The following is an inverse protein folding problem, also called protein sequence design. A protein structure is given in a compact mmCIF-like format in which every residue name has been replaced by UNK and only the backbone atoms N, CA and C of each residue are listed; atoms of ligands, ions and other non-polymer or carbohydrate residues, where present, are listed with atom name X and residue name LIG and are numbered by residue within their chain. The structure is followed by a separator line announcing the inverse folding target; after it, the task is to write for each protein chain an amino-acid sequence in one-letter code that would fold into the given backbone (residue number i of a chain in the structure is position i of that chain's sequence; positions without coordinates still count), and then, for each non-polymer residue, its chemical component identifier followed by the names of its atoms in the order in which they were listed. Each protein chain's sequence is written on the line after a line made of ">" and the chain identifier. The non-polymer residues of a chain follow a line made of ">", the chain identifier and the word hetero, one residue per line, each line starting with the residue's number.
data_IF_174257874738
#
_entry.id   IF_174257874738
#
_cell.length_a   1.000
_cell.length_b   1.000
_cell.length_c   1.000
_cell.angle_alpha   90.00
_cell.angle_beta   90.00
_cell.angle_gamma   90.00
#
_symmetry.space_group_name_H-M   'P 1'
#
loop_
_entity.id
_entity.type
_entity.pdbx_description
1 polymer ?
#
# COMPACT_ATOMS: atom_id res chain seq x y z
N UNK A 1 25.96 -18.09 0.64
CA UNK A 1 24.70 -19.56 0.21
C UNK A 1 25.77 -20.26 -0.27
N UNK A 2 27.13 -20.13 -1.36
CA UNK A 2 27.74 -21.62 -1.26
C UNK A 2 28.23 -22.26 -0.05
N UNK A 3 29.17 -21.43 0.68
CA UNK A 3 29.08 -22.37 2.29
C UNK A 3 28.41 -22.66 2.95
N UNK A 4 27.46 -22.22 3.08
CA UNK A 4 25.51 -23.02 3.89
C UNK A 4 25.31 -23.91 3.39
N UNK A 5 25.50 -24.16 1.69
CA UNK A 5 24.71 -25.36 1.14
C UNK A 5 25.87 -26.26 0.77
N UNK A 6 27.20 -26.08 1.09
CA UNK A 6 28.54 -26.98 1.42
C UNK A 6 28.06 -27.65 2.74
N UNK A 7 27.91 -27.07 3.83
CA UNK A 7 27.91 -27.45 5.38
C UNK A 7 26.46 -28.15 5.33
N UNK A 8 25.31 -27.76 4.71
CA UNK A 8 24.08 -28.41 4.71
C UNK A 8 24.34 -29.54 4.33
N UNK A 9 25.13 -29.96 2.89
CA UNK A 9 25.76 -31.32 2.26
C UNK A 9 25.87 -32.41 2.95
N UNK A 10 26.80 -31.58 3.86
CA UNK A 10 28.07 -32.53 4.71
C UNK A 10 27.20 -32.78 5.71
N UNK A 11 26.56 -32.17 6.77
CA UNK A 11 25.58 -32.93 7.44
C UNK A 11 24.30 -33.79 6.98
N UNK A 12 24.28 -33.33 5.95
CA UNK A 12 23.22 -34.58 5.18
C UNK A 12 23.79 -35.81 4.98
N UNK A 13 25.28 -35.94 4.71
CA UNK A 13 25.84 -36.96 4.21
C UNK A 13 25.92 -38.22 5.14
N UNK A 14 25.72 -37.84 6.59
CA UNK A 14 26.00 -38.69 7.78
C UNK A 14 24.49 -39.92 7.85
N UNK A 15 23.43 -39.21 7.34
CA UNK A 15 21.96 -39.89 7.52
C UNK A 15 22.14 -40.74 6.02
N UNK A 16 21.96 -41.88 6.92
CA UNK A 16 20.91 -43.11 5.86
C UNK A 16 20.44 -42.16 4.88
N UNK A 17 20.01 -42.70 3.31
CA UNK A 17 19.43 -41.85 2.33
C UNK A 17 17.91 -41.89 2.37
N UNK A 18 17.71 -43.30 2.75
CA UNK A 18 16.34 -44.05 3.00
C UNK A 18 15.51 -43.34 4.12
N UNK A 19 16.42 -43.35 5.23
CA UNK A 19 15.84 -42.36 6.34
C UNK A 19 15.93 -40.49 5.99
N UNK A 20 16.62 -40.10 5.55
CA UNK A 20 16.83 -38.66 5.13
C UNK A 20 15.50 -38.93 4.07
N UNK A 21 15.40 -39.14 3.15
CA UNK A 21 14.33 -39.24 2.37
C UNK A 21 12.93 -39.15 3.06
N UNK A 22 12.85 -40.42 3.67
CA UNK A 22 11.53 -40.52 4.51
C UNK A 22 11.06 -39.48 5.61
N UNK A 23 11.72 -38.92 6.32
CA UNK A 23 12.26 -37.52 6.63
C UNK A 23 11.50 -36.47 5.95
N UNK A 24 11.79 -36.18 4.99
CA UNK A 24 11.90 -34.98 3.96
C UNK A 24 10.15 -34.93 3.44
N UNK A 25 10.09 -35.92 2.81
CA UNK A 25 8.25 -36.54 2.71
C UNK A 25 7.27 -36.49 3.96
N UNK A 26 7.77 -36.91 5.04
CA UNK A 26 7.07 -36.49 6.44
C UNK A 26 6.63 -35.58 6.71
N UNK A 27 7.85 -34.30 6.85
CA UNK A 27 7.89 -32.63 7.21
C UNK A 27 7.00 -32.67 5.84
N UNK A 28 7.15 -32.86 4.24
CA UNK A 28 6.45 -31.65 3.46
C UNK A 28 5.56 -32.38 3.44
N UNK A 29 5.01 -33.50 3.74
CA UNK A 29 3.12 -34.11 3.84
C UNK A 29 2.59 -33.22 5.13
N UNK A 30 3.19 -32.97 6.00
CA UNK A 30 2.73 -32.39 7.52
C UNK A 30 2.67 -30.75 7.46
N UNK A 31 3.61 -30.24 6.40
CA UNK A 31 3.49 -28.93 6.10
C UNK A 31 2.14 -28.67 5.07
N UNK A 32 1.83 -29.92 4.11
CA UNK A 32 0.82 -29.81 3.30
C UNK A 32 -0.39 -29.28 3.93
N UNK A 33 -0.15 -30.61 4.82
CA UNK A 33 -1.75 -30.19 5.78
C UNK A 33 -1.92 -29.74 6.79
N UNK A 34 -0.88 -28.64 7.63
CA UNK A 34 -0.75 -27.59 7.79
C UNK A 34 -1.48 -26.30 6.95
N UNK A 35 -0.58 -26.08 6.34
CA UNK A 35 -1.30 -25.48 5.09
C UNK A 35 -2.90 -25.61 4.63
N UNK A 36 -3.44 -26.89 4.53
CA UNK A 36 -4.54 -26.75 3.92
C UNK A 36 -5.59 -27.04 5.47
N UNK A 37 -5.02 -27.16 6.25
CA UNK A 37 -5.70 -26.72 7.46
C UNK A 37 -6.34 -24.97 7.61
N UNK A 38 -4.88 -24.63 7.69
CA UNK A 38 -5.15 -22.84 7.70
C UNK A 38 -6.13 -22.38 6.28
N UNK A 39 -5.91 -22.61 5.86
CA UNK A 39 -6.95 -22.13 4.21
C UNK A 39 -8.44 -22.75 4.41
N UNK A 40 -8.59 -23.57 4.90
CA UNK A 40 -10.03 -24.34 5.42
C UNK A 40 -10.43 -23.47 6.76
N UNK A 41 -9.37 -23.42 7.77
CA UNK A 41 -9.73 -22.28 9.01
C UNK A 41 -9.58 -21.19 8.33
N UNK A 42 -9.27 -20.46 7.44
CA UNK A 42 -9.68 -19.06 7.28
C UNK A 42 -11.08 -19.05 6.40
N UNK A 43 -11.95 -19.94 5.38
CA UNK A 43 -12.43 -19.84 4.99
C UNK A 43 -13.45 -19.92 5.81
N UNK A 44 -13.99 -20.77 7.17
CA UNK A 44 -14.69 -20.81 7.82
C UNK A 44 -15.08 -20.11 9.02
N UNK A 45 -13.82 -18.91 9.08
CA UNK A 45 -13.66 -18.08 10.63
C UNK A 45 -14.68 -17.62 10.23
N UNK A 46 -15.69 -17.03 11.78
CA UNK A 46 -16.76 -16.10 11.99
C UNK A 46 -16.68 -14.85 11.70
N UNK A 47 -15.21 -14.54 11.72
CA UNK A 47 -15.18 -12.67 11.65
C UNK A 47 -15.91 -12.57 10.52
N UNK A 48 -16.59 -11.19 11.01
CA UNK A 48 -16.70 -10.33 9.62
C UNK A 48 -16.66 -8.81 10.28
N UNK A 49 -15.67 -7.77 9.17
CA UNK A 49 -15.42 -6.53 9.66
C UNK A 49 -16.85 -6.25 9.65
N UNK A 50 -17.22 -5.31 10.99
CA UNK A 50 -18.74 -4.78 11.35
C UNK A 50 -18.34 -3.14 11.57
N UNK A 51 -17.83 -2.39 11.01
CA UNK A 51 -17.67 -1.03 11.07
C UNK A 51 -18.85 -0.43 10.45
N UNK A 52 -18.90 0.48 11.42
CA UNK A 52 -19.99 2.01 10.73
C UNK A 52 -18.80 2.53 9.34
N UNK A 53 -19.57 1.98 8.33
CA UNK A 53 -18.97 3.40 7.28
C UNK A 53 -19.12 4.62 7.49
N UNK A 54 -18.19 5.44 7.54
CA UNK A 54 -18.18 7.18 7.40
C UNK A 54 -19.27 7.35 6.25
N UNK A 55 -19.93 8.91 6.57
CA UNK A 55 -20.94 9.79 5.52
C UNK A 55 -19.95 9.94 4.40
N UNK A 56 -20.21 9.24 3.48
CA UNK A 56 -20.19 10.06 1.79
C UNK A 56 -20.50 11.06 1.70
N UNK A 57 -19.49 12.29 1.41
CA UNK A 57 -19.53 13.72 1.39
C UNK A 57 -19.31 14.00 0.11
N UNK A 58 -18.73 13.67 -0.81
CA UNK A 58 -18.51 13.54 -2.38
C UNK A 58 -18.44 12.72 -2.92
N UNK A 59 -18.91 12.27 -4.31
CA UNK A 59 -18.29 11.35 -5.35
C UNK A 59 -18.47 11.83 -6.67
N UNK A 60 -17.75 10.91 -7.16
CA UNK A 60 -17.20 11.03 -8.93
C UNK A 60 -16.84 9.81 -9.97
N UNK A 61 -18.04 9.13 -10.10
CA UNK A 61 -17.98 7.82 -10.81
C UNK A 61 -17.72 7.02 -9.56
N UNK A 62 -16.65 6.30 -9.66
CA UNK A 62 -16.35 5.11 -7.95
C UNK A 62 -15.91 5.63 -7.53
N UNK A 63 -15.51 6.67 -7.52
CA UNK A 63 -14.28 7.38 -6.53
C UNK A 63 -15.69 8.14 -5.51
N UNK A 64 -14.67 8.32 -3.90
CA UNK A 64 -16.23 8.84 -3.17
C UNK A 64 -15.38 9.44 -1.68
N UNK A 65 -15.51 10.52 -1.42
CA UNK A 65 -15.07 11.12 -0.09
C UNK A 65 -15.21 10.46 1.28
N UNK A 66 -14.98 10.44 2.24
CA UNK A 66 -15.18 9.63 3.47
C UNK A 66 -14.85 10.22 4.14
N UNK A 67 -15.94 11.13 4.99
CA UNK A 67 -15.66 11.63 6.39
C UNK A 67 -16.06 10.95 7.70
N UNK A 68 -15.13 10.97 8.48
CA UNK A 68 -14.43 10.62 9.39
C UNK A 68 -14.60 11.10 10.49
N UNK A 69 -15.03 12.36 10.63
CA UNK A 69 -14.66 13.40 11.75
C UNK A 69 -14.20 13.99 11.91
N UNK A 70 -13.85 14.18 13.17
CA UNK A 70 -12.52 15.21 14.32
C UNK A 70 -12.93 16.33 14.76
N UNK A 71 -12.22 17.14 14.84
CA UNK A 71 -12.09 18.42 15.40
C UNK A 71 -12.24 19.48 14.00
N UNK A 72 -13.64 20.27 14.05
CA UNK A 72 -13.91 21.02 12.46
C UNK A 72 -12.88 22.11 12.61
N UNK A 73 -11.98 22.69 13.43
CA UNK A 73 -11.19 23.74 13.47
C UNK A 73 -9.71 23.14 13.52
N UNK A 74 -9.54 21.91 13.76
CA UNK A 74 -8.37 20.79 13.80
C UNK A 74 -7.74 21.06 11.92
N UNK A 75 -6.20 20.59 12.06
CA UNK A 75 -5.93 20.77 10.75
C UNK A 75 -7.01 19.89 10.42
N UNK A 76 -6.92 19.60 8.84
CA UNK A 76 -7.29 19.17 7.47
C UNK A 76 -6.89 18.31 7.37
N UNK A 77 -7.15 16.98 7.08
CA UNK A 77 -6.58 15.93 6.22
C UNK A 77 -7.45 15.40 5.77
N UNK A 78 -6.57 14.58 4.41
CA UNK A 78 -6.79 14.40 3.25
C UNK A 78 -6.32 12.55 2.77
N UNK A 79 -6.75 11.54 3.12
CA UNK A 79 -6.16 10.66 3.30
C UNK A 79 -6.20 10.20 1.93
N UNK A 80 -4.88 9.60 1.35
CA UNK A 80 -5.06 8.70 -0.23
C UNK A 80 -4.55 7.88 -0.44
N UNK A 81 -5.13 6.59 -0.13
CA UNK A 81 -4.84 4.72 -0.23
C UNK A 81 -4.28 4.56 -1.85
N UNK A 82 -3.55 3.06 -1.70
CA UNK A 82 -3.21 2.42 -2.81
C UNK A 82 -4.34 2.59 -3.81
N UNK A 83 -4.14 2.25 -5.18
CA UNK A 83 -5.03 2.26 -6.70
C UNK A 83 -5.27 0.79 -6.61
N UNK A 84 -4.74 -0.65 -5.89
CA UNK A 84 -4.60 -1.56 -6.06
C UNK A 84 -5.81 -2.30 -5.45
N UNK A 85 -5.81 -1.79 -3.61
CA UNK A 85 -6.64 -2.45 -2.43
C UNK A 85 -7.45 -1.51 -2.16
N UNK A 86 -8.46 -2.39 -1.46
CA UNK A 86 -9.56 -1.10 -0.82
C UNK A 86 -9.00 -0.44 0.10
N UNK A 87 -9.68 1.09 0.16
CA UNK A 87 -9.26 2.37 0.84
C UNK A 87 -9.45 2.17 2.50
N UNK A 88 -9.97 0.73 2.95
CA UNK A 88 -10.47 0.44 4.36
C UNK A 88 -9.16 -0.39 5.05
N UNK A 89 -7.97 0.00 4.65
CA UNK A 89 -6.62 -0.95 5.17
C UNK A 89 -6.69 0.46 6.29
N UNK A 90 -6.64 1.30 6.03
CA UNK A 90 -6.03 2.97 6.76
C UNK A 90 -7.54 3.00 8.29
N UNK A 91 -8.47 2.39 8.09
CA UNK A 91 -9.83 2.03 8.34
C UNK A 91 -10.18 -0.16 8.98
N UNK A 92 -9.20 -0.73 9.57
CA UNK A 92 -9.39 -1.97 9.21
C UNK A 92 -9.91 -2.84 10.14
N UNK A 93 -10.16 -1.72 11.49
CA UNK A 93 -10.66 -2.57 12.18
C UNK A 93 -11.11 -1.31 13.56
N UNK A 94 -12.00 -1.53 14.47
CA UNK A 94 -11.97 -0.63 15.28
C UNK A 94 -10.51 -0.01 16.46
N UNK A 95 -9.97 -1.60 16.29
CA UNK A 95 -8.33 -1.30 17.12
C UNK A 95 -7.28 -0.91 16.44
N UNK A 96 -7.66 -1.22 15.13
CA UNK A 96 -6.63 -0.83 14.26
C UNK A 96 -7.24 0.05 12.50
N UNK A 97 -7.63 1.17 13.15
CA UNK A 97 -7.61 2.36 12.16
C UNK A 97 -7.17 3.62 12.48
N UNK A 98 -6.24 3.83 11.11
CA UNK A 98 -5.41 4.92 11.18
C UNK A 98 -6.03 6.15 11.05
N UNK A 99 -7.75 6.07 10.20
CA UNK A 99 -8.23 7.41 10.26
C UNK A 99 -8.79 7.90 11.26
N UNK A 100 -9.60 6.68 12.21
CA UNK A 100 -10.33 7.23 13.39
C UNK A 100 -9.57 7.78 14.50
N UNK A 101 -8.08 6.96 14.61
CA UNK A 101 -7.40 7.54 15.38
C UNK A 101 -6.91 8.97 14.97
N UNK A 102 -6.72 9.63 13.84
CA UNK A 102 -6.69 10.97 13.71
C UNK A 102 -7.61 11.75 13.79
N UNK A 103 -9.13 11.32 13.79
CA UNK A 103 -9.79 12.11 14.44
C UNK A 103 -9.95 11.88 15.46
N UNK A 104 -9.70 10.91 16.20
CA UNK A 104 -10.02 11.02 17.79
C UNK A 104 -8.76 12.08 18.28
N UNK A 105 -7.48 12.00 17.85
CA UNK A 105 -6.61 13.25 18.09
C UNK A 105 -7.22 14.44 17.94
N UNK A 106 -7.96 15.03 16.89
CA UNK A 106 -8.14 16.74 17.01
C UNK A 106 -8.48 17.18 15.43
N UNK A 107 -7.67 15.91 14.47
CA UNK A 107 -7.71 16.29 13.32
C UNK A 107 -9.09 16.34 12.24
N UNK A 108 -9.37 17.21 11.08
CA UNK A 108 -10.38 17.23 10.16
C UNK A 108 -10.44 15.79 9.28
N UNK A 109 -10.59 14.71 9.19
CA UNK A 109 -10.19 13.33 8.90
C UNK A 109 -11.10 13.10 7.68
N UNK A 110 -10.53 13.18 6.49
CA UNK A 110 -11.10 12.30 5.10
C UNK A 110 -10.31 11.54 4.72
N UNK A 111 -11.20 10.05 3.80
CA UNK A 111 -10.47 9.32 3.17
C UNK A 111 -11.39 9.35 1.70
N UNK A 112 -10.48 9.48 0.62
CA UNK A 112 -10.32 8.60 -0.63
C UNK A 112 -10.57 7.80 -0.75
N UNK A 113 -11.96 6.76 -0.78
CA UNK A 113 -11.69 5.83 -1.17
C UNK A 113 -12.71 5.84 -2.62
N UNK A 114 -11.55 4.72 -4.04
CA UNK A 114 -11.23 4.90 -5.14
C UNK A 114 -12.63 4.25 -5.71
N UNK A 115 -13.22 3.38 -5.08
CA UNK A 115 -14.31 2.74 -5.14
C UNK A 115 -13.80 1.27 -6.02
N UNK A 116 -14.51 0.70 -7.19
CA UNK A 116 -14.28 -0.10 -7.91
C UNK A 116 -14.33 0.45 -9.40
N UNK A 117 -13.25 0.19 -10.57
CA UNK A 117 -13.63 1.35 -11.09
C UNK A 117 -14.70 0.33 -12.15
N UNK A 118 -15.39 1.43 -12.86
CA UNK A 118 -16.96 1.17 -13.85
C UNK A 118 -16.65 1.81 -15.31
N UNK A 119 -17.32 1.98 -16.03
CA UNK A 119 -17.17 2.23 -17.52
C UNK A 119 -16.77 3.89 -17.46
N UNK A 120 -16.73 4.79 -16.44
CA UNK A 120 -16.44 6.19 -15.99
C UNK A 120 -15.38 6.58 -15.94
N UNK A 121 -14.49 5.01 -15.40
CA UNK A 121 -12.79 4.99 -15.72
C UNK A 121 -12.27 4.64 -16.28
N UNK A 122 -12.93 3.70 -17.21
CA UNK A 122 -12.06 3.09 -18.14
C UNK A 122 -11.39 3.48 -19.15
N UNK A 123 -11.59 5.03 -19.30
CA UNK A 123 -10.90 5.83 -19.77
C UNK A 123 -9.96 6.12 -18.81
N UNK A 124 -9.33 6.46 -17.86
CA UNK A 124 -8.58 7.01 -16.93
C UNK A 124 -7.67 6.66 -16.90
N UNK A 125 -6.61 7.64 -17.52
CA UNK A 125 -4.44 6.84 -16.72
C UNK A 125 -4.00 7.60 -15.58
N UNK A 126 -2.88 7.66 -15.07
CA UNK A 126 -2.67 8.35 -13.93
C UNK A 126 -2.78 9.76 -13.66
N UNK A 127 -3.08 10.81 -15.14
CA UNK A 127 -3.71 12.10 -14.94
C UNK A 127 -4.53 11.92 -14.48
N UNK A 128 -5.60 11.16 -14.93
CA UNK A 128 -7.08 11.22 -14.94
C UNK A 128 -7.85 11.32 -13.53
N UNK A 129 -6.83 10.03 -13.03
CA UNK A 129 -6.77 9.73 -11.39
C UNK A 129 -6.06 10.89 -10.65
N UNK A 130 -5.34 11.51 -10.64
CA UNK A 130 -4.59 12.51 -10.13
C UNK A 130 -5.69 14.21 -10.44
N UNK A 131 -6.05 13.81 -11.68
CA UNK A 131 -6.76 15.90 -11.80
C UNK A 131 -8.44 15.61 -12.01
N UNK A 132 -8.86 14.34 -11.75
CA UNK A 132 -10.20 14.48 -12.12
C UNK A 132 -10.70 13.82 -11.08
N UNK A 133 -9.85 12.98 -10.04
CA UNK A 133 -10.56 12.59 -8.75
C UNK A 133 -9.67 12.66 -7.52
N UNK A 134 -8.83 13.04 -7.44
CA UNK A 134 -7.87 13.52 -6.30
C UNK A 134 -7.92 14.63 -6.64
N UNK A 135 -7.69 15.37 -7.07
CA UNK A 135 -8.00 17.06 -7.47
C UNK A 135 -9.60 17.59 -7.14
N UNK A 136 -10.01 16.98 -7.46
CA UNK A 136 -11.87 17.12 -7.41
C UNK A 136 -12.02 16.96 -5.73
N UNK A 137 -11.65 15.81 -5.46
CA UNK A 137 -12.09 15.50 -4.04
C UNK A 137 -11.18 16.60 -2.71
N UNK A 138 -10.00 16.47 -3.02
CA UNK A 138 -9.14 18.12 -2.44
C UNK A 138 -9.95 19.61 -2.82
N UNK A 139 -10.32 20.16 -3.79
CA UNK A 139 -10.90 21.26 -4.34
C UNK A 139 -12.61 20.82 -3.12
N UNK A 140 -13.10 19.89 -3.46
CA UNK A 140 -14.31 19.84 -2.10
C UNK A 140 -13.89 20.34 -0.82
N UNK A 141 -12.99 19.68 -0.26
CA UNK A 141 -12.40 19.59 0.84
C UNK A 141 -12.07 21.28 1.21
N UNK A 142 -11.45 21.98 -0.02
CA UNK A 142 -10.59 23.01 0.10
C UNK A 142 -11.47 24.71 0.29
N UNK A 143 -12.74 23.97 -0.84
CA UNK A 143 -13.51 25.36 -0.93
C UNK A 143 -14.34 25.21 0.37
N UNK A 144 -14.65 23.92 1.45
CA UNK A 144 -15.51 24.19 2.43
C UNK A 144 -15.05 24.60 3.74
N UNK A 145 -13.42 24.04 3.89
CA UNK A 145 -12.86 24.74 4.72
C UNK A 145 -11.97 26.03 4.93
N UNK A 146 -11.90 26.37 3.53
CA UNK A 146 -11.08 27.75 3.35
C UNK A 146 -9.87 27.87 3.55
N UNK A 147 -9.03 26.53 3.80
CA UNK A 147 -7.77 26.49 4.23
C UNK A 147 -6.82 25.76 3.61
N UNK A 148 -5.43 25.39 3.66
CA UNK A 148 -4.88 24.36 2.84
C UNK A 148 -5.06 22.95 3.61
N UNK A 149 -4.59 21.65 2.77
CA UNK A 149 -5.31 20.85 3.35
C UNK A 149 -3.91 19.53 3.43
N UNK A 150 -3.64 19.08 4.51
CA UNK A 150 -2.43 17.88 4.49
C UNK A 150 -2.98 16.68 3.67
N UNK A 151 -2.23 16.57 2.63
CA UNK A 151 -2.32 14.89 2.14
C UNK A 151 -1.52 14.17 2.98
N UNK A 152 -1.66 12.73 3.12
CA UNK A 152 -1.42 11.52 3.42
C UNK A 152 -1.80 10.76 2.36
N UNK A 153 -0.47 10.22 1.75
CA UNK A 153 -0.46 8.82 1.12
C UNK A 153 0.55 7.88 1.69
N UNK A 154 -0.77 6.86 1.05
CA UNK A 154 -0.18 5.69 1.76
C UNK A 154 0.68 4.68 0.39
N UNK A 155 1.52 4.18 -0.16
CA UNK A 155 1.77 3.08 -1.16
C UNK A 155 1.74 4.38 -2.65
N UNK A 156 1.22 3.85 -3.49
CA UNK A 156 0.80 4.62 -4.73
C UNK A 156 0.04 5.93 -4.53
N UNK A 157 -0.56 6.16 -3.51
CA UNK A 157 -1.60 6.93 -3.35
C UNK A 157 -0.47 8.14 -2.61
N UNK A 158 0.54 8.09 -2.02
CA UNK A 158 2.02 8.57 -1.87
C UNK A 158 2.38 9.25 -3.12
N UNK A 159 2.56 8.28 -4.24
CA UNK A 159 3.31 9.11 -6.01
C UNK A 159 2.17 10.02 -6.17
N UNK A 160 0.74 10.08 -6.07
CA UNK A 160 -0.35 10.47 -6.66
C UNK A 160 -0.27 12.01 -6.13
N UNK A 161 -0.40 11.74 -4.46
CA UNK A 161 -0.20 13.00 -3.12
C UNK A 161 1.20 14.01 -3.55
N UNK A 162 2.32 13.32 -4.02
CA UNK A 162 3.11 13.93 -4.56
C UNK A 162 3.15 14.88 -6.16
N UNK A 163 2.51 14.45 -6.69
CA UNK A 163 2.40 14.92 -8.02
C UNK A 163 1.36 15.94 -7.67
N UNK A 164 0.24 15.82 -7.20
CA UNK A 164 -0.68 16.96 -6.58
C UNK A 164 -0.34 18.43 -5.87
N UNK A 165 1.02 17.79 -5.49
CA UNK A 165 1.73 18.64 -4.39
C UNK A 165 2.47 19.66 -5.29
N UNK A 166 2.98 18.94 -6.01
CA UNK A 166 3.62 20.12 -7.26
C UNK A 166 3.07 20.94 -8.03
N UNK A 167 1.67 20.29 -8.23
CA UNK A 167 0.71 21.11 -9.41
C UNK A 167 -0.27 22.20 -8.47
N UNK A 168 -0.66 21.61 -6.86
CA UNK A 168 -1.55 22.41 -6.21
C UNK A 168 -1.01 23.12 -5.17
N UNK A 169 0.44 23.73 -5.03
CA UNK A 169 0.85 24.25 -3.64
C UNK A 169 0.46 25.16 -2.72
N UNK A 170 -0.60 25.70 -3.40
CA UNK A 170 -1.34 26.70 -2.60
C UNK A 170 -2.79 26.14 -1.80
N UNK A 171 -3.27 24.67 -2.16
CA UNK A 171 -4.21 24.20 -1.83
C UNK A 171 -3.71 23.43 -0.69
N UNK A 172 -2.37 22.87 -0.86
CA UNK A 172 -1.81 21.56 0.42
C UNK A 172 -0.49 22.18 1.52
N UNK A 173 -1.24 22.09 2.95
CA UNK A 173 -0.28 22.80 3.68
C UNK A 173 0.48 21.76 4.17
N UNK A 174 0.89 20.53 3.94
CA UNK A 174 1.85 19.52 4.13
C UNK A 174 1.67 18.24 3.84
N UNK A 175 2.43 17.24 3.37
CA UNK A 175 2.53 15.79 3.20
C UNK A 175 2.87 14.71 4.20
N UNK A 176 2.31 13.63 4.39
CA UNK A 176 2.25 12.87 4.91
C UNK A 176 3.03 11.53 4.16
N UNK A 177 4.18 11.04 4.16
CA UNK A 177 4.21 9.83 2.76
C UNK A 177 4.24 8.65 3.17
N UNK A 178 3.36 7.66 3.30
CA UNK A 178 3.70 6.49 4.01
C UNK A 178 4.09 5.39 3.26
N UNK A 179 5.24 4.96 3.26
CA UNK A 179 5.75 3.49 2.01
C UNK A 179 5.32 3.87 0.63
N UNK A 180 5.83 5.69 0.57
CA UNK A 180 5.54 5.31 -0.63
C UNK A 180 6.68 5.81 -1.63
N UNK A 181 6.54 4.63 -2.82
CA UNK A 181 7.73 4.46 -3.64
C UNK A 181 7.96 5.41 -4.96
N UNK A 182 9.32 5.68 -5.36
CA UNK A 182 9.47 6.64 -6.06
C UNK A 182 10.94 5.99 -6.99
N UNK A 183 11.94 5.62 -6.73
CA UNK A 183 12.67 5.08 -7.41
C UNK A 183 12.24 3.13 -7.62
N UNK A 184 12.16 3.12 -8.98
CA UNK A 184 11.65 1.61 -9.16
C UNK A 184 12.69 0.93 -9.21
N UNK A 185 13.28 1.26 -9.56
CA UNK A 185 14.68 0.59 -10.20
C UNK A 185 15.65 -0.03 -9.06
N UNK A 186 15.85 1.13 -8.04
CA UNK A 186 16.37 0.89 -6.95
C UNK A 186 18.02 -0.05 -6.90
N UNK A 187 18.63 -0.17 -6.26
CA UNK A 187 19.66 -1.35 -6.51
C UNK A 187 19.60 -2.60 -6.80
N UNK A 188 18.36 -3.42 -6.73
CA UNK A 188 17.90 -4.32 -7.20
C UNK A 188 16.75 -4.95 -8.10
N UNK A 189 16.47 -3.35 -8.40
CA UNK A 189 14.99 -3.92 -9.53
C UNK A 189 14.33 -5.01 -9.75
N UNK A 190 14.37 -5.57 -9.03
CA UNK A 190 13.71 -7.02 -9.15
C UNK A 190 12.37 -7.11 -9.68
N UNK A 191 11.23 -6.66 -9.41
CA UNK A 191 9.96 -6.16 -9.18
C UNK A 191 10.31 -5.60 -11.07
N UNK A 192 10.87 -4.75 -11.54
CA UNK A 192 10.58 -4.50 -12.74
C UNK A 192 11.37 -5.01 -13.91
N UNK A 193 12.56 -6.15 -13.20
CA UNK A 193 12.61 -7.39 -14.22
C UNK A 193 11.74 -8.54 -14.23
N UNK A 194 10.89 -8.63 -12.94
CA UNK A 194 10.08 -9.56 -13.34
C UNK A 194 8.88 -8.67 -14.28
N UNK A 195 8.16 -7.88 -14.11
CA UNK A 195 7.52 -7.59 -15.21
C UNK A 195 7.79 -7.16 -16.55
N UNK A 196 9.27 -6.53 -16.30
CA UNK A 196 9.77 -6.35 -17.49
C UNK A 196 9.77 -8.02 -18.50
N UNK A 197 9.49 -9.05 -18.12
CA UNK A 197 10.06 -10.69 -18.32
C UNK A 197 8.63 -10.63 -19.52
N UNK A 198 7.63 -10.35 -18.57
CA UNK A 198 6.73 -10.72 -19.18
C UNK A 198 5.57 -9.53 -19.86
N UNK A 199 6.29 -8.41 -19.69
CA UNK A 199 6.02 -7.39 -20.74
C UNK A 199 4.91 -7.42 -21.73
N UNK A 200 5.04 -8.61 -22.99
CA UNK A 200 4.70 -8.60 -23.94
C UNK A 200 3.33 -9.17 -23.61
N UNK A 201 2.87 -10.60 -22.53
CA UNK A 201 2.48 -11.01 -22.39
C UNK A 201 0.84 -10.13 -21.76
N UNK A 202 1.25 -9.05 -21.17
CA UNK A 202 0.79 -8.23 -19.93
C UNK A 202 -0.01 -7.42 -20.78
N UNK A 203 0.92 -6.79 -21.96
CA UNK A 203 -0.04 -5.75 -22.88
C UNK A 203 -0.81 -6.00 -24.21
N UNK A 204 -0.81 -7.35 -24.00
CA UNK A 204 -1.67 -8.13 -24.76
C UNK A 204 -2.53 -8.35 -24.01
N UNK A 205 -2.74 -8.94 -22.63
CA UNK A 205 -3.69 -9.52 -22.01
C UNK A 205 -4.62 -8.13 -21.49
N UNK A 206 -3.81 -6.73 -21.13
CA UNK A 206 -4.44 -5.32 -21.08
C UNK A 206 -5.10 -4.92 -22.13
N UNK A 207 -5.02 -4.72 -22.92
CA UNK A 207 -5.29 -4.28 -24.26
C UNK A 207 -6.56 -4.81 -24.82
N UNK A 208 -6.56 -6.54 -24.23
CA UNK A 208 -7.78 -7.60 -24.85
C UNK A 208 -8.80 -7.06 -23.91
N UNK A 209 -8.74 -7.09 -22.05
CA UNK A 209 -9.64 -7.63 -21.40
C UNK A 209 -9.82 -5.91 -21.06
N UNK A 210 -9.07 -4.51 -21.45
CA UNK A 210 -9.55 -3.25 -21.19
C UNK A 210 -9.31 -3.27 -19.76
N UNK A 211 -8.49 -4.23 -18.86
CA UNK A 211 -8.28 -3.94 -17.74
C UNK A 211 -6.88 -4.73 -17.13
N UNK A 212 -6.26 -4.52 -16.33
CA UNK A 212 -5.25 -5.36 -15.07
C UNK A 212 -6.08 -6.34 -14.26
N UNK A 213 -6.38 -7.45 -14.50
CA UNK A 213 -7.10 -8.58 -13.34
C UNK A 213 -6.53 -8.71 -12.28
N UNK A 214 -7.33 -8.36 -11.42
CA UNK A 214 -7.00 -9.13 -10.08
C UNK A 214 -5.92 -9.78 -9.73
N UNK A 215 -6.59 -11.09 -10.41
CA UNK A 215 -5.76 -12.40 -10.15
C UNK A 215 -4.60 -12.27 -10.88
N UNK A 216 -4.34 -11.47 -11.50
CA UNK A 216 -2.84 -10.86 -12.10
C UNK A 216 -2.10 -10.00 -11.01
N UNK A 217 -2.68 -8.90 -10.44
CA UNK A 217 -2.03 -8.26 -9.57
C UNK A 217 -1.63 -9.25 -8.52
N UNK A 218 -2.57 -9.81 -7.75
CA UNK A 218 -2.06 -10.91 -7.01
C UNK A 218 -1.23 -11.59 -7.37
N UNK A 219 -0.77 -12.01 -8.07
CA UNK A 219 -0.10 -13.06 -8.51
C UNK A 219 1.40 -12.58 -8.80
N UNK A 220 1.42 -11.37 -9.07
CA UNK A 220 2.80 -10.18 -8.99
C UNK A 220 3.16 -10.12 -7.95
N UNK A 221 1.90 -9.60 -6.66
CA UNK A 221 2.54 -9.93 -5.44
C UNK A 221 2.76 -11.09 -4.85
N UNK A 222 1.84 -11.89 -5.34
CA UNK A 222 2.74 -13.66 -4.14
C UNK A 222 4.16 -13.49 -5.25
N UNK A 223 4.58 -13.50 -6.36
CA UNK A 223 5.89 -13.61 -7.06
C UNK A 223 7.14 -13.26 -6.33
N UNK A 224 6.80 -11.95 -5.30
CA UNK A 224 7.65 -11.17 -4.35
C UNK A 224 8.34 -11.91 -3.10
N UNK A 225 7.31 -12.58 -2.61
CA UNK A 225 7.63 -13.47 -1.62
C UNK A 225 6.87 -14.88 -1.36
N UNK A 226 6.86 -15.79 -2.54
CA UNK A 226 5.67 -17.18 -2.80
C UNK A 226 5.83 -18.13 -1.23
N UNK A 227 7.10 -18.13 -0.24
CA UNK A 227 7.14 -18.78 0.79
C UNK A 227 6.23 -18.20 1.70
N UNK A 228 6.35 -16.94 1.78
CA UNK A 228 5.41 -16.30 2.79
C UNK A 228 3.77 -16.61 2.84
N UNK A 229 3.87 -17.00 1.69
CA UNK A 229 2.02 -17.29 1.51
C UNK A 229 1.91 -18.60 1.96
N UNK A 230 2.55 -19.59 2.05
CA UNK A 230 2.53 -21.33 2.90
C UNK A 230 2.85 -20.23 3.92
N UNK A 231 3.46 -20.18 4.71
CA UNK A 231 4.52 -20.32 6.00
C UNK A 231 2.81 -19.18 6.26
N UNK A 232 2.11 -18.14 6.27
CA UNK A 232 1.19 -17.75 7.14
C UNK A 232 -0.26 -18.41 7.44
N UNK A 233 -0.28 -19.03 6.16
CA UNK A 233 -1.63 -20.38 6.29
C UNK A 233 -1.14 -21.30 7.69
N UNK A 234 0.15 -22.29 6.84
CA UNK A 234 0.63 -22.78 8.21
C UNK A 234 0.72 -22.33 9.81
N UNK A 235 0.96 -20.93 10.05
CA UNK A 235 1.50 -20.60 11.49
C UNK A 235 -0.14 -19.90 11.87
N UNK A 236 -1.52 -19.89 11.09
CA UNK A 236 -2.83 -19.68 11.40
C UNK A 236 -3.36 -20.71 11.78
N UNK A 237 -3.49 -22.06 10.80
CA UNK A 237 -3.86 -23.32 11.60
C UNK A 237 -3.32 -23.59 12.55
N UNK A 238 -2.30 -22.75 13.73
CA UNK A 238 -2.49 -23.27 14.79
C UNK A 238 -2.50 -22.22 16.06
N UNK A 239 -3.09 -21.21 15.43
CA UNK A 239 -3.87 -20.26 16.15
C UNK A 239 -4.87 -20.75 17.19
N UNK A 240 -5.05 -20.04 17.91
CA UNK A 240 -6.62 -20.30 18.47
C UNK A 240 -7.59 -19.46 18.04
N UNK A 241 -8.76 -19.99 17.20
CA UNK A 241 -9.50 -19.02 16.31
C UNK A 241 -10.22 -17.84 16.82
N UNK A 242 -10.64 -18.08 18.33
CA UNK A 242 -11.16 -17.02 19.17
C UNK A 242 -9.90 -16.10 19.65
N UNK A 243 -8.75 -16.61 19.20
CA UNK A 243 -7.72 -14.62 19.87
C UNK A 243 -7.54 -13.95 18.78
N UNK A 244 -7.40 -12.73 19.44
CA UNK A 244 -7.39 -11.36 18.73
C UNK A 244 -6.70 -11.58 17.32
N UNK A 245 -5.35 -12.56 17.54
CA UNK A 245 -4.34 -12.76 16.48
C UNK A 245 -4.67 -13.07 15.17
N UNK A 246 -5.86 -14.22 15.13
CA UNK A 246 -6.81 -15.12 14.30
C UNK A 246 -7.88 -14.41 13.78
N UNK A 247 -8.54 -13.06 14.56
CA UNK A 247 -9.49 -12.31 13.82
C UNK A 247 -9.01 -10.70 13.20
N UNK A 248 -7.25 -10.73 13.72
CA UNK A 248 -6.42 -9.67 12.67
C UNK A 248 -6.20 -10.50 11.41
N UNK A 249 -5.70 -12.23 11.33
CA UNK A 249 -5.11 -12.30 10.26
C UNK A 249 -6.45 -12.14 9.16
N UNK A 250 -7.38 -12.99 9.62
CA UNK A 250 -8.65 -12.57 9.08
C UNK A 250 -9.38 -11.41 8.41
N UNK A 251 -9.28 -10.45 9.13
CA UNK A 251 -9.26 -9.37 8.89
C UNK A 251 -8.37 -8.98 7.76
N UNK A 252 -7.22 -9.26 7.37
CA UNK A 252 -6.01 -8.75 6.87
C UNK A 252 -6.15 -9.65 5.33
N UNK A 253 -6.55 -10.43 5.46
CA UNK A 253 -6.40 -12.03 4.19
C UNK A 253 -7.66 -11.24 3.35
N UNK A 254 -9.04 -10.84 4.01
CA UNK A 254 -10.05 -10.63 3.80
C UNK A 254 -9.71 -9.25 2.61
N UNK A 255 -9.15 -8.13 3.27
CA UNK A 255 -8.71 -6.78 2.72
C UNK A 255 -7.46 -7.09 1.47
N UNK A 256 -7.15 -8.16 1.81
CA UNK A 256 -5.74 -8.74 0.38
C UNK A 256 -6.74 -9.29 -0.46
N UNK A 257 -7.88 -10.11 -0.27
CA UNK A 257 -8.58 -10.67 -1.44
C UNK A 257 -9.46 -9.39 -1.91
N UNK A 258 -9.96 -8.25 -1.08
CA UNK A 258 -10.56 -7.37 -2.12
C UNK A 258 -9.72 -6.43 -2.29
N UNK A 259 -9.63 -6.59 -3.85
CA UNK A 259 -8.57 -6.19 -4.52
C UNK A 259 -9.31 -5.90 -5.85
N UNK A 260 -8.81 -4.39 -6.54
CA UNK A 260 -9.93 -3.92 -7.29
C UNK A 260 -8.93 -4.05 -8.88
N UNK A 261 -9.29 -4.79 -9.67
CA UNK A 261 -8.81 -4.27 -11.17
C UNK A 261 -8.11 -2.70 -11.08
N UNK A 262 -7.19 -2.61 -12.29
CA UNK A 262 -6.71 -1.63 -12.41
C UNK A 262 -7.28 -1.15 -14.28
N UNK A 263 -7.94 -0.12 -14.16
CA UNK A 263 -8.25 -0.07 -16.33
C UNK A 263 -7.25 0.11 -16.59
N UNK A 264 -7.38 -0.12 -18.26
CA UNK A 264 -5.91 -0.29 -19.45
C UNK A 264 -4.98 0.50 -19.01
N UNK A 265 -5.70 2.04 -19.06
CA UNK A 265 -4.42 3.23 -19.27
C UNK A 265 -4.02 3.42 -17.95
N UNK A 266 -4.68 2.88 -17.09
CA UNK A 266 -3.60 3.14 -15.49
C UNK A 266 -2.75 2.19 -15.01
N UNK A 267 -3.42 1.18 -15.68
CA UNK A 267 -2.54 -0.35 -15.64
C UNK A 267 -1.04 -0.69 -16.16
N UNK A 268 -1.46 0.31 -17.74
CA UNK A 268 -0.38 1.04 -18.38
C UNK A 268 0.87 1.50 -17.82
N UNK A 269 0.19 2.64 -17.62
CA UNK A 269 0.83 3.59 -16.58
C UNK A 269 1.91 3.22 -15.18
N UNK A 270 1.10 2.58 -14.35
CA UNK A 270 1.96 2.06 -13.42
C UNK A 270 2.84 1.05 -14.05
N UNK A 271 2.29 0.08 -14.13
CA UNK A 271 3.54 -1.47 -14.47
C UNK A 271 4.86 -0.82 -16.00
N UNK A 272 4.45 -0.01 -16.75
CA UNK A 272 5.15 0.25 -18.26
C UNK A 272 5.79 1.43 -17.65
N UNK A 273 5.31 2.47 -17.04
CA UNK A 273 5.33 4.02 -16.76
C UNK A 273 6.46 4.02 -15.96
N UNK A 274 5.96 3.42 -14.36
CA UNK A 274 6.81 3.30 -13.29
C UNK A 274 7.94 2.05 -13.30
N UNK A 275 7.28 1.04 -13.18
CA UNK A 275 8.51 -0.16 -12.82
C UNK A 275 9.46 -0.62 -14.41
N UNK A 276 9.09 -0.25 -15.35
CA UNK A 276 9.53 -0.46 -16.48
C UNK A 276 10.64 0.76 -16.88
N UNK A 277 9.98 1.79 -17.26
CA UNK A 277 10.51 3.07 -17.75
C UNK A 277 11.11 3.69 -16.54
N UNK A 278 10.55 3.48 -15.11
CA UNK A 278 11.07 4.51 -13.96
C UNK A 278 10.93 6.08 -14.01
N UNK A 279 9.57 6.68 -14.71
CA UNK A 279 9.97 7.91 -14.98
C UNK A 279 9.26 8.60 -13.91
N UNK A 280 9.36 8.43 -12.75
CA UNK A 280 9.19 9.30 -11.34
C UNK A 280 10.67 9.45 -10.89
N UNK A 281 11.73 8.35 -10.83
CA UNK A 281 13.02 8.00 -10.87
C UNK A 281 14.12 9.15 -11.38
N UNK A 282 13.18 8.54 -12.92
CA UNK A 282 14.32 9.60 -13.84
C UNK A 282 14.24 11.23 -13.61
N UNK A 283 12.97 11.24 -13.18
CA UNK A 283 12.12 12.95 -13.33
C UNK A 283 11.67 13.20 -14.65
N UNK A 284 11.34 12.12 -15.70
CA UNK A 284 10.26 11.87 -16.84
C UNK A 284 8.86 11.80 -16.01
N UNK A 285 8.36 12.15 -15.34
CA UNK A 285 7.03 11.49 -15.35
C UNK A 285 6.34 13.27 -15.29
N UNK A 286 5.61 13.08 -16.26
CA UNK A 286 4.45 13.94 -16.76
C UNK A 286 2.94 14.22 -16.14
N UNK A 287 2.73 15.41 -15.63
CA UNK A 287 0.94 15.46 -15.35
C UNK A 287 1.06 16.76 -15.73
N UNK A 288 -0.40 16.65 -16.44
CA UNK A 288 -0.92 18.16 -16.89
C UNK A 288 0.30 18.77 -17.61
N UNK A 289 1.40 18.36 -18.63
CA UNK A 289 2.22 19.41 -19.53
C UNK A 289 3.72 19.42 -18.41
N UNK A 290 3.31 19.18 -17.14
CA UNK A 290 4.56 19.72 -15.74
C UNK A 290 4.86 18.39 -15.90
N UNK A 291 6.66 19.03 -15.57
CA UNK A 291 7.03 17.54 -15.04
C UNK A 291 7.20 17.41 -13.42
N UNK A 292 6.93 16.35 -12.76
CA UNK A 292 6.93 16.13 -10.99
C UNK A 292 8.17 16.10 -10.74
N UNK A 293 8.78 17.06 -10.12
CA UNK A 293 10.14 17.02 -9.40
C UNK A 293 9.37 17.13 -7.68
N UNK A 294 10.13 15.88 -7.08
CA UNK A 294 9.60 16.58 -5.28
C UNK A 294 10.62 17.34 -5.34
N UNK A 295 11.37 18.12 -5.56
CA UNK A 295 12.27 19.05 -5.20
C UNK A 295 12.00 20.63 -5.42
N UNK A 296 10.57 20.87 -5.79
CA UNK A 296 9.94 21.65 -6.31
C UNK A 296 8.44 21.85 -4.97
N UNK A 297 8.71 20.75 -4.18
CA UNK A 297 7.69 20.63 -3.46
C UNK A 297 8.28 21.26 -1.61
N UNK A 298 8.05 22.64 -1.82
CA UNK A 298 8.07 22.88 -0.37
C UNK A 298 7.71 23.18 0.82
N UNK A 299 6.40 22.31 0.87
CA UNK A 299 5.78 21.86 2.23
C UNK A 299 6.35 21.26 3.05
N UNK A 300 6.43 21.13 4.59
CA UNK A 300 6.37 20.04 5.38
C UNK A 300 6.32 18.76 4.79
N UNK A 301 6.89 18.05 5.20
CA UNK A 301 7.08 16.48 4.63
C UNK A 301 7.55 15.51 6.06
N UNK A 302 6.65 14.54 5.75
CA UNK A 302 6.77 13.51 7.12
C UNK A 302 6.87 11.96 6.05
N UNK A 303 8.02 11.92 5.95
CA UNK A 303 8.38 10.28 5.01
C UNK A 303 8.14 9.40 6.33
N UNK A 304 7.50 8.21 6.23
CA UNK A 304 7.92 7.50 6.91
C UNK A 304 8.11 5.77 6.35
N UNK A 305 9.02 4.99 6.37
CA UNK A 305 10.03 4.04 5.67
C UNK A 305 9.82 2.55 6.62
N UNK A 306 9.13 2.07 6.32
CA UNK A 306 9.36 0.46 7.17
C UNK A 306 10.37 -0.21 6.38
N UNK A 307 11.32 -0.53 7.43
CA UNK A 307 12.87 -1.29 7.07
C UNK A 307 12.34 -2.59 6.28
N UNK A 308 11.62 -3.48 6.88
CA UNK A 308 11.21 -4.78 6.56
C UNK A 308 10.28 -4.60 5.17
N UNK A 309 10.20 -3.52 4.40
CA UNK A 309 9.32 -3.49 3.36
C UNK A 309 9.41 -4.57 1.82
N UNK A 310 8.75 -5.35 1.92
CA UNK A 310 9.52 -6.02 0.57
C UNK A 310 8.68 -5.55 -0.76
N UNK A 311 7.52 -4.94 -0.49
CA UNK A 311 6.41 -4.64 -1.50
C UNK A 311 6.74 -3.02 -2.42
N UNK A 312 7.39 -2.04 -1.23
CA UNK A 312 8.42 -0.94 -1.67
C UNK A 312 9.41 -1.10 -1.08
N UNK A 313 10.15 -1.04 -1.37
CA UNK A 313 11.92 -1.21 -1.06
C UNK A 313 12.16 0.03 -0.32
N UNK A 314 12.85 -0.14 0.99
CA UNK A 314 13.15 1.23 1.44
C UNK A 314 14.09 2.46 0.31
N UNK A 315 15.05 1.72 -0.41
CA UNK A 315 15.28 2.27 -0.93
C UNK A 315 14.73 3.18 -1.99
N UNK A 316 14.14 2.99 -2.75
CA UNK A 316 12.71 3.42 -3.14
C UNK A 316 12.00 4.59 -2.91
N UNK A 317 11.45 4.64 -1.32
CA UNK A 317 10.99 5.39 -0.65
C UNK A 317 12.24 6.51 -0.04
N UNK A 318 13.54 5.92 0.18
CA UNK A 318 14.67 6.89 0.79
C UNK A 318 15.02 8.12 -0.61
N UNK A 319 14.69 7.48 -1.90
CA UNK A 319 14.56 8.28 -3.10
C UNK A 319 13.98 9.51 -3.30
N UNK A 320 12.48 9.06 -2.81
CA UNK A 320 11.68 9.96 -2.70
C UNK A 320 12.22 11.38 -1.38
N UNK A 321 12.69 10.69 -0.31
CA UNK A 321 12.76 11.65 0.60
C UNK A 321 13.79 12.40 0.50
N UNK A 322 15.15 11.58 -0.21
CA UNK A 322 16.33 12.89 -0.37
C UNK A 322 16.29 14.00 -1.87
N UNK A 323 14.91 14.05 -1.68
CA UNK A 323 14.37 15.13 -3.10
C UNK A 323 13.66 15.71 -2.54
N UNK A 324 12.99 15.62 -1.51
CA UNK A 324 11.56 16.70 -0.73
C UNK A 324 13.31 17.78 0.18
N UNK A 325 12.46 19.04 -0.23
CA UNK A 325 13.43 19.79 0.12
C UNK A 325 13.06 20.27 1.76
N UNK A 326 12.10 20.17 2.32
CA UNK A 326 11.62 19.99 4.03
C UNK A 326 11.05 19.10 4.39
N UNK A 327 12.20 17.93 4.68
CA UNK A 327 11.69 16.10 4.95
C UNK A 327 11.99 16.19 6.31
N UNK A 328 10.89 15.43 6.82
CA UNK A 328 10.98 14.43 8.37
C UNK A 328 11.24 13.25 8.27
N UNK A 329 12.47 12.45 8.31
CA UNK A 329 12.33 11.29 7.47
C UNK A 329 12.37 10.01 9.25
N UNK A 330 11.66 9.14 8.85
CA UNK A 330 11.15 8.21 10.15
C UNK A 330 11.45 6.85 9.74
N UNK A 331 12.02 5.77 9.62
CA UNK A 331 11.94 4.44 9.64
C UNK A 331 11.75 3.61 10.63
N UNK A 332 10.88 2.78 10.44
CA UNK A 332 9.98 1.87 11.31
C UNK A 332 10.11 0.68 10.86
N UNK A 333 10.68 -0.57 12.59
CA UNK A 333 10.69 -1.67 12.10
C UNK A 333 8.97 -2.35 12.35
N UNK A 334 8.96 -2.49 10.94
CA UNK A 334 7.62 -2.98 10.02
C UNK A 334 7.48 -3.38 8.73
N UNK A 335 6.56 -4.46 8.09
CA UNK A 335 6.60 -4.41 6.70
C UNK A 335 5.38 -3.66 6.15
N UNK A 336 5.21 -3.51 5.12
CA UNK A 336 4.52 -2.62 4.01
C UNK A 336 2.93 -2.62 5.20
N UNK A 337 2.07 -3.66 4.98
CA UNK A 337 1.06 -3.75 5.63
C UNK A 337 0.96 -3.23 7.15
N UNK A 338 2.23 -4.52 7.71
CA UNK A 338 2.61 -4.79 9.25
C UNK A 338 2.60 -2.74 9.89
N UNK A 339 2.82 -2.47 8.86
CA UNK A 339 3.08 -0.44 9.74
C UNK A 339 1.75 0.12 9.38
N UNK A 340 0.51 -0.29 9.15
CA UNK A 340 -0.75 0.14 9.41
C UNK A 340 -1.24 -0.93 10.55
N UNK A 341 -1.41 -1.89 10.15
CA UNK A 341 -2.14 -2.83 10.89
C UNK A 341 -1.71 -3.91 11.98
N UNK A 342 -0.36 -3.51 12.57
CA UNK A 342 1.12 -4.26 13.38
C UNK A 342 0.60 -3.74 14.83
N UNK A 343 0.91 -5.05 15.59
CA UNK A 343 0.94 -4.49 17.51
C UNK A 343 1.20 -3.08 17.50
N UNK A 344 2.11 -2.44 16.78
CA UNK A 344 3.33 -1.53 17.36
C UNK A 344 2.46 -0.05 16.38
N UNK A 345 1.75 -0.46 15.28
CA UNK A 345 1.08 0.69 14.13
C UNK A 345 1.20 1.92 14.92
N UNK A 346 0.00 1.72 16.41
CA UNK A 346 -0.27 3.10 17.31
C UNK A 346 1.14 3.82 17.92
N UNK A 347 1.73 3.29 18.45
CA UNK A 347 2.93 3.50 18.57
C UNK A 347 4.05 4.28 17.70
N UNK A 348 4.29 3.79 16.80
CA UNK A 348 5.51 3.87 16.07
C UNK A 348 4.97 4.99 14.50
N UNK A 349 3.74 4.27 14.21
CA UNK A 349 2.76 5.11 13.07
C UNK A 349 2.81 6.31 13.65
N UNK A 350 1.29 5.95 14.04
CA UNK A 350 -0.19 6.69 14.69
C UNK A 350 0.03 7.92 15.41
N UNK A 351 0.64 8.14 16.71
CA UNK A 351 0.96 8.67 17.01
C UNK A 351 2.21 9.76 16.99
N UNK A 352 3.06 9.06 16.48
CA UNK A 352 4.25 10.35 16.30
C UNK A 352 3.25 11.16 14.61
N UNK A 353 2.65 10.47 13.80
CA UNK A 353 2.13 11.03 12.50
C UNK A 353 1.07 12.09 13.21
N UNK A 354 -0.32 11.82 14.18
CA UNK A 354 -1.05 12.77 14.67
C UNK A 354 -0.38 14.27 15.30
N UNK A 355 1.02 13.85 16.04
CA UNK A 355 1.71 15.36 17.21
C UNK A 355 2.49 15.60 16.21
N UNK A 356 2.81 14.91 14.94
CA UNK A 356 3.61 16.18 14.12
C UNK A 356 2.60 17.19 13.38
N UNK A 357 1.34 16.17 13.03
CA UNK A 357 0.35 17.39 12.32
C UNK A 357 -0.15 18.69 13.20
N UNK A 358 -0.43 18.05 14.54
CA UNK A 358 -1.16 19.21 15.43
C UNK A 358 0.15 19.69 15.81
N UNK A 359 1.36 19.94 15.68
CA UNK A 359 2.48 20.83 16.04
C UNK A 359 2.35 21.83 14.98
N UNK A 360 2.23 23.02 15.52
CA UNK A 360 2.39 24.27 14.47
C UNK A 360 3.96 24.08 14.64
N UNK A 361 5.05 23.92 13.76
CA UNK A 361 5.95 23.84 13.14
C UNK A 361 5.99 25.42 12.45
N UNK A 362 6.58 26.63 13.74
CA UNK A 362 6.72 27.83 12.82
C UNK A 362 7.89 27.78 11.52
#
# INVERSE_FOLDING_TARGET
>A
MKAQAENLIEQISHFPEQAFTAALDATAFSRIQHFQAGVRAYHHHPYRRQLQEPPVIWQNGSSRLLDYGGNEDGPVILAVPSLINKAYILDLSAKRSFMRTMADAGLRSFLLDWGEPGETEQKLDLEGYILERLNKALDEIYQKYRRPVTLVGYCMGGVLCTALAALEPDKIDRLVLLATPWDFHGTQATHANIIGAIKPQLDVMIQTLGLLPVDIIQSLFAAIDPYQIVQKFINFSQMDPKSPQAEKFVAMEDWLNDSVPLVAPLAHDCLFGWYIDNKPGRGLWEIDGHYINPGDIHQPAYVVIPENDRIVLPESAHALAQKLPNVRLKTIKAGHIGMMTGRNAKRSLYGPVSKWLLTQEK
#
